data_IF_804669329339
#
_entry.id   IF_804669329339
#
_cell.length_a   1.000
_cell.length_b   1.000
_cell.length_c   1.000
_cell.angle_alpha   90.00
_cell.angle_beta   90.00
_cell.angle_gamma   90.00
#
_symmetry.space_group_name_H-M   'P 1'
#
loop_
_entity.id
_entity.type
_entity.pdbx_description
1 polymer ?
#
# COMPACT_ATOMS: atom_id res chain seq x y z
N UNK A 1 -5.94 -3.17 -11.50
CA UNK A 1 -5.51 -3.85 -10.08
C UNK A 1 -4.78 -2.72 -9.27
N UNK A 2 -4.98 -2.95 -8.25
CA UNK A 2 -4.10 -1.95 -6.87
C UNK A 2 -3.63 -3.24 -6.41
N UNK A 3 -2.48 -2.54 -5.59
CA UNK A 3 -2.16 -2.92 -4.13
C UNK A 3 -1.74 -1.84 -2.81
N UNK A 4 -2.12 -2.05 -2.02
CA UNK A 4 -1.67 -1.23 -0.82
C UNK A 4 -0.37 -2.19 -0.21
N UNK A 5 0.63 -1.36 0.46
CA UNK A 5 1.63 -1.74 1.27
C UNK A 5 1.17 -0.82 2.47
N UNK A 6 1.43 -1.56 3.39
CA UNK A 6 1.53 -0.53 4.82
C UNK A 6 2.96 -0.52 5.71
N UNK A 7 3.44 -0.10 5.78
CA UNK A 7 4.79 -0.12 6.21
C UNK A 7 4.71 -0.05 7.77
N UNK A 8 6.20 -0.10 8.41
CA UNK A 8 6.56 -0.82 9.67
C UNK A 8 5.81 0.44 10.49
N UNK A 9 5.85 1.76 10.31
CA UNK A 9 5.21 2.59 11.26
C UNK A 9 4.14 2.31 11.52
N UNK A 10 3.37 1.91 10.19
CA UNK A 10 1.33 1.91 10.24
C UNK A 10 1.26 0.40 11.09
N UNK A 11 2.32 -0.61 10.84
CA UNK A 11 2.19 -1.52 11.86
C UNK A 11 2.17 -1.55 13.80
N UNK A 12 3.29 -0.98 13.48
CA UNK A 12 3.67 -0.08 14.84
C UNK A 12 2.28 0.60 15.76
N UNK A 13 1.77 1.80 14.49
CA UNK A 13 1.01 1.87 15.22
C UNK A 13 -0.25 1.65 15.44
N UNK A 14 -0.46 0.13 15.11
CA UNK A 14 -1.99 -0.32 15.29
C UNK A 14 -1.12 -1.24 16.45
N UNK A 15 -0.20 -1.86 16.90
CA UNK A 15 0.01 -2.30 18.04
C UNK A 15 0.59 -3.58 17.07
N UNK A 16 0.82 -4.18 16.27
CA UNK A 16 1.05 -5.09 15.48
C UNK A 16 -0.52 -5.90 15.28
N UNK A 17 -1.72 -5.50 15.23
CA UNK A 17 -2.64 -5.64 15.19
C UNK A 17 -3.56 -5.68 13.25
N UNK A 18 -2.61 -6.32 12.49
CA UNK A 18 -2.57 -6.74 10.86
C UNK A 18 -4.29 -6.90 11.11
N UNK A 19 -5.03 -7.28 11.96
CA UNK A 19 -6.59 -7.32 11.39
C UNK A 19 -7.38 -5.94 11.47
N UNK A 20 -6.76 -4.76 12.46
CA UNK A 20 -7.59 -3.86 11.98
C UNK A 20 -6.65 -3.23 10.82
N UNK A 21 -5.18 -3.54 10.71
CA UNK A 21 -4.57 -2.81 9.31
C UNK A 21 -5.58 -3.08 8.23
N UNK A 22 -6.08 -4.23 7.88
CA UNK A 22 -6.76 -4.59 6.93
C UNK A 22 -8.42 -4.62 6.55
N UNK A 23 -8.73 -4.14 8.16
CA UNK A 23 -9.48 -3.20 8.04
C UNK A 23 -9.69 -2.28 7.78
N UNK A 24 -8.98 -1.07 7.94
CA UNK A 24 -8.88 -0.24 7.52
C UNK A 24 -8.76 0.14 6.01
N UNK A 25 -7.59 -0.49 5.13
CA UNK A 25 -7.45 -0.43 3.77
C UNK A 25 -9.00 -0.86 3.61
N UNK A 26 -9.24 -1.68 3.59
CA UNK A 26 -10.35 -2.08 3.19
C UNK A 26 -11.72 -1.35 3.03
N UNK A 27 -11.88 -0.56 3.76
CA UNK A 27 -12.87 0.06 4.06
C UNK A 27 -12.38 1.41 3.02
N UNK A 28 -11.26 1.81 3.27
CA UNK A 28 -10.36 3.04 2.14
C UNK A 28 -11.02 2.63 0.56
N UNK A 29 -10.46 1.72 0.35
CA UNK A 29 -10.37 0.77 -0.99
C UNK A 29 -12.51 1.38 -1.23
N UNK A 30 -12.90 0.67 -0.30
CA UNK A 30 -14.45 0.67 -0.76
C UNK A 30 -14.78 2.09 -0.69
N UNK A 31 -14.19 3.22 0.01
CA UNK A 31 -14.90 4.51 -0.14
C UNK A 31 -14.18 4.82 -1.88
N UNK A 32 -12.80 4.46 -2.20
CA UNK A 32 -11.91 4.79 -3.01
C UNK A 32 -13.18 4.32 -4.39
N UNK A 33 -13.80 2.92 -4.29
CA UNK A 33 -14.31 2.21 -5.56
C UNK A 33 -15.64 3.19 -5.64
N UNK A 34 -16.60 3.74 -4.68
CA UNK A 34 -17.53 4.60 -5.17
C UNK A 34 -16.74 5.70 -5.71
N UNK A 35 -15.95 6.56 -5.45
CA UNK A 35 -15.53 7.57 -5.74
C UNK A 35 -15.33 7.52 -7.23
N UNK A 36 -14.27 7.03 -7.56
CA UNK A 36 -13.93 6.37 -8.97
C UNK A 36 -14.90 6.08 -9.86
N UNK A 37 -16.22 5.25 -9.49
CA UNK A 37 -17.50 4.46 -10.48
C UNK A 37 -17.55 6.27 -11.02
N UNK A 38 -17.52 7.27 -10.48
CA UNK A 38 -18.03 8.66 -11.50
C UNK A 38 -17.14 8.55 -12.68
N UNK A 39 -15.80 8.19 -12.81
CA UNK A 39 -14.64 8.06 -13.59
C UNK A 39 -14.75 7.16 -14.45
N UNK A 40 -15.80 6.19 -14.42
CA UNK A 40 -15.57 4.71 -14.80
C UNK A 40 -14.55 4.09 -14.76
N UNK A 41 -13.63 4.16 -13.59
CA UNK A 41 -12.96 3.56 -13.02
C UNK A 41 -13.06 2.35 -12.27
N UNK A 42 -12.56 1.02 -12.05
CA UNK A 42 -13.10 0.36 -11.20
C UNK A 42 -11.69 -0.10 -10.50
N UNK A 43 -11.74 0.07 -9.31
CA UNK A 43 -10.57 -0.61 -8.39
C UNK A 43 -11.37 -2.06 -7.79
N UNK A 44 -9.61 -2.95 -8.13
CA UNK A 44 -9.49 -4.15 -7.90
C UNK A 44 -8.65 -4.04 -7.02
N UNK A 45 -8.64 -4.16 -5.83
CA UNK A 45 -7.58 -4.66 -4.10
C UNK A 45 -7.27 -5.72 -4.53
N UNK A 46 -6.12 -6.39 -5.11
CA UNK A 46 -5.31 -7.83 -5.66
C UNK A 46 -4.38 -8.12 -4.24
N UNK A 47 -4.18 -7.42 -4.14
CA UNK A 47 -2.85 -7.61 -2.35
C UNK A 47 -3.29 -6.38 -1.39
N UNK A 48 -2.52 -6.94 -0.02
CA UNK A 48 -2.47 -6.14 0.37
C UNK A 48 -0.93 -6.80 0.89
N UNK A 49 0.42 -5.93 1.59
CA UNK A 49 1.52 -6.24 2.42
C UNK A 49 1.61 -5.40 3.70
N UNK A 50 1.58 -5.99 4.60
CA UNK A 50 2.55 -5.29 6.12
C UNK A 50 3.90 -5.86 6.03
N UNK A 51 4.48 -4.78 6.24
CA UNK A 51 6.34 -4.55 6.26
C UNK A 51 6.29 -5.49 7.97
N UNK A 52 5.70 -6.03 8.86
CA UNK A 52 5.90 -6.32 10.07
C UNK A 52 7.27 -6.32 10.95
N UNK A 53 7.77 -6.77 10.11
CA UNK A 53 9.56 -7.16 10.28
C UNK A 53 10.54 -5.80 10.21
N UNK A 54 9.58 -4.58 9.91
CA UNK A 54 10.44 -3.43 9.36
C UNK A 54 10.65 -3.06 8.21
N UNK A 55 10.53 -1.68 7.42
CA UNK A 55 10.39 -1.43 6.11
C UNK A 55 11.63 -1.75 5.09
N UNK A 56 10.78 -2.27 3.98
CA UNK A 56 11.27 -3.09 2.78
C UNK A 56 12.25 -2.14 2.05
N UNK A 57 12.21 -0.69 2.28
CA UNK A 57 12.95 0.19 1.52
C UNK A 57 12.95 1.46 2.62
N UNK A 58 13.86 2.51 2.26
CA UNK A 58 13.80 3.91 2.99
C UNK A 58 12.56 4.58 3.18
N UNK A 59 11.75 4.61 4.48
CA UNK A 59 10.69 5.51 4.27
C UNK A 59 11.20 6.88 5.32
N UNK A 60 11.45 8.17 5.07
CA UNK A 60 11.75 9.17 5.15
C UNK A 60 10.36 10.43 5.56
N UNK A 61 11.04 10.91 5.94
CA UNK A 61 10.42 12.65 6.28
C UNK A 61 9.84 13.36 4.99
N UNK A 62 10.56 12.84 4.20
CA UNK A 62 10.63 13.07 2.49
C UNK A 62 10.25 12.73 1.84
N UNK A 63 8.93 13.04 1.40
CA UNK A 63 7.93 12.35 0.19
C UNK A 63 8.52 12.25 -0.76
N UNK A 64 9.08 13.10 -1.33
CA UNK A 64 9.99 12.78 -2.65
C UNK A 64 11.03 11.76 -2.51
N UNK A 65 11.64 11.45 -1.49
CA UNK A 65 12.42 10.71 -1.05
C UNK A 65 11.73 9.21 -1.07
N UNK A 66 10.83 9.24 0.02
CA UNK A 66 10.22 7.86 -0.07
C UNK A 66 9.34 7.42 -1.53
N UNK A 67 8.55 8.89 -2.20
CA UNK A 67 8.34 8.19 -3.13
C UNK A 67 9.33 7.39 -4.52
N UNK A 68 10.34 7.91 -4.36
CA UNK A 68 11.72 7.69 -5.38
C UNK A 68 11.85 5.77 -4.79
N UNK A 69 11.68 5.81 -3.71
CA UNK A 69 12.66 4.68 -3.28
C UNK A 69 11.20 3.95 -3.17
N UNK A 70 10.03 3.65 -2.79
CA UNK A 70 8.85 2.94 -3.21
C UNK A 70 8.55 3.16 -5.00
N UNK A 71 8.86 3.72 -5.10
CA UNK A 71 8.97 3.03 -6.96
C UNK A 71 9.82 2.33 -7.38
N UNK A 72 11.15 2.44 -6.82
CA UNK A 72 12.65 1.13 -7.34
C UNK A 72 12.28 0.00 -6.55
N UNK A 73 11.71 0.31 -5.59
CA UNK A 73 11.40 -1.31 -4.64
C UNK A 73 10.40 -1.91 -5.42
N UNK A 74 9.39 -1.17 -6.04
CA UNK A 74 8.14 -1.69 -6.43
C UNK A 74 8.80 -2.34 -8.38
N UNK A 75 9.49 -1.74 -8.56
CA UNK A 75 9.92 -2.19 -9.63
C UNK A 75 11.35 -3.38 -10.08
N UNK A 76 12.09 -3.08 -8.81
CA UNK A 76 12.84 -4.24 -8.80
C UNK A 76 12.91 -5.34 -7.96
N UNK A 77 11.48 -5.11 -6.98
CA UNK A 77 11.13 -6.65 -6.13
C UNK A 77 9.97 -6.59 -6.55
N UNK A 78 9.19 -5.96 -6.03
CA UNK A 78 7.88 -6.46 -6.04
C UNK A 78 7.09 -6.82 -6.55
N UNK A 79 7.36 -6.54 -8.39
CA UNK A 79 6.77 -6.26 -9.55
C UNK A 79 6.71 -8.58 -10.20
N UNK A 80 7.80 -8.46 -9.35
CA UNK A 80 8.76 -10.07 -9.68
C UNK A 80 7.68 -10.69 -9.20
N UNK A 81 7.22 -10.63 -8.20
CA UNK A 81 6.49 -12.17 -6.90
C UNK A 81 4.92 -11.43 -7.14
N UNK A 82 4.41 -10.36 -7.45
CA UNK A 82 2.89 -10.01 -7.81
C UNK A 82 2.99 -9.31 -8.65
N UNK A 83 1.92 -9.50 -10.15
CA UNK A 83 2.11 -8.29 -10.83
C UNK A 83 0.93 -7.53 -10.64
N UNK A 84 0.56 -6.09 -10.90
CA UNK A 84 -0.37 -5.09 -10.57
C UNK A 84 -0.09 -4.18 -11.51
N UNK A 85 -1.46 -3.38 -11.60
CA UNK A 85 -1.23 -2.20 -12.02
C UNK A 85 -0.58 -1.04 -11.45
N UNK A 86 -1.17 -0.74 -10.13
CA UNK A 86 -1.00 0.67 -9.38
C UNK A 86 -0.70 0.01 -7.93
N UNK A 87 0.12 0.25 -7.37
CA UNK A 87 0.52 0.26 -5.68
C UNK A 87 0.48 1.46 -4.96
N UNK A 88 -0.22 1.76 -3.57
CA UNK A 88 0.14 2.85 -2.85
C UNK A 88 0.81 2.53 -1.69
N UNK A 89 1.49 3.19 -1.21
CA UNK A 89 2.29 3.21 -0.07
C UNK A 89 1.02 3.56 1.38
N UNK A 90 0.91 3.19 2.55
CA UNK A 90 0.03 3.98 3.48
C UNK A 90 1.30 4.25 4.74
N UNK A 91 2.32 5.17 5.14
CA UNK A 91 2.87 5.61 6.21
C UNK A 91 2.49 6.11 7.49
#
# INVERSE_FOLDING_TARGET
ELVIVADHRMFTKYEGDETEIHSRIYESVNALNVIFRALYISIALIGVEIWSSGDLMSVTLSADETLESFGEWRRRHFLKRKRHDNAQLLT
#
